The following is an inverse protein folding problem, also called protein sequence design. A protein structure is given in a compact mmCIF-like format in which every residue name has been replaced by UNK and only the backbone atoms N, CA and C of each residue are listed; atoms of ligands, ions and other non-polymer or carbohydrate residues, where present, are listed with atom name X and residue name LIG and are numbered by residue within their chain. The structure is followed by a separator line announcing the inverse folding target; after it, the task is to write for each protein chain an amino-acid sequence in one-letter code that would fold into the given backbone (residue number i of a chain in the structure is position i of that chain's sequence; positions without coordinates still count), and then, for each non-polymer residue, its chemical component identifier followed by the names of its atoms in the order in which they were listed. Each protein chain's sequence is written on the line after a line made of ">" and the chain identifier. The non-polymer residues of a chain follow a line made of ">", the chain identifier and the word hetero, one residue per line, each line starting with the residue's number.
data_IF_185368438473
#
_entry.id   IF_185368438473
#
_cell.length_a   1.000
_cell.length_b   1.000
_cell.length_c   1.000
_cell.angle_alpha   90.00
_cell.angle_beta   90.00
_cell.angle_gamma   90.00
#
_symmetry.space_group_name_H-M   'P 1'
#
loop_
_entity.id
_entity.type
_entity.pdbx_description
1 polymer ?
#
# COMPACT_ATOMS: atom_id res chain seq x y z
N UNK A 1 40.82 -13.47 39.31
CA UNK A 1 40.93 -14.07 37.77
C UNK A 1 39.32 -14.79 37.46
N UNK A 2 38.63 -14.04 36.83
CA UNK A 2 37.40 -14.22 36.84
C UNK A 2 37.61 -15.88 35.69
N UNK A 3 36.96 -17.14 36.30
CA UNK A 3 36.73 -17.80 35.37
C UNK A 3 35.10 -17.86 34.49
N UNK A 4 36.14 -18.26 33.13
CA UNK A 4 34.76 -18.39 32.35
C UNK A 4 33.75 -19.03 32.60
N UNK A 5 32.50 -18.46 32.73
CA UNK A 5 31.21 -18.91 32.96
C UNK A 5 30.39 -19.08 31.69
N UNK A 6 30.61 -20.72 31.74
CA UNK A 6 29.19 -20.72 30.42
C UNK A 6 27.72 -20.37 30.69
N UNK A 7 27.52 -20.28 31.91
CA UNK A 7 25.87 -19.93 31.87
C UNK A 7 26.13 -18.98 33.02
N UNK A 8 25.43 -17.72 33.05
CA UNK A 8 25.20 -16.89 33.82
C UNK A 8 23.57 -16.79 34.89
N UNK A 9 24.13 -17.57 36.11
CA UNK A 9 22.64 -17.78 36.70
C UNK A 9 21.78 -16.82 37.07
N UNK A 10 22.32 -15.78 37.26
CA UNK A 10 21.83 -14.78 37.18
C UNK A 10 20.30 -14.62 35.70
N UNK A 11 20.51 -15.21 34.58
CA UNK A 11 20.07 -14.64 33.34
C UNK A 11 18.42 -16.19 33.71
N UNK A 12 18.63 -16.83 34.15
CA UNK A 12 17.97 -18.09 34.37
C UNK A 12 16.39 -17.90 34.00
N UNK A 13 15.74 -16.69 34.36
CA UNK A 13 14.56 -16.11 33.94
C UNK A 13 14.55 -15.89 32.55
N UNK A 14 15.67 -15.95 32.05
CA UNK A 14 15.78 -14.88 30.56
C UNK A 14 15.64 -16.53 29.61
N UNK A 15 16.40 -17.25 30.08
CA UNK A 15 16.78 -19.10 29.66
C UNK A 15 15.18 -19.44 29.93
N UNK A 16 14.12 -19.48 30.88
CA UNK A 16 12.94 -19.98 31.30
C UNK A 16 12.20 -19.35 30.50
N UNK A 17 12.27 -18.13 30.02
CA UNK A 17 11.24 -16.98 29.03
C UNK A 17 11.48 -17.78 27.52
N UNK A 18 12.73 -17.97 26.98
CA UNK A 18 13.05 -18.05 25.63
C UNK A 18 12.73 -19.71 25.49
N UNK A 19 12.97 -20.77 26.45
CA UNK A 19 12.24 -22.01 26.43
C UNK A 19 10.92 -21.92 25.90
N UNK A 20 9.65 -21.04 27.19
CA UNK A 20 8.68 -21.17 26.91
C UNK A 20 8.18 -20.48 25.14
N UNK A 21 9.13 -19.43 24.91
CA UNK A 21 8.52 -18.51 24.01
C UNK A 21 8.73 -20.06 23.08
N UNK A 22 9.95 -20.52 22.53
CA UNK A 22 10.16 -21.11 21.39
C UNK A 22 9.36 -22.45 21.37
N UNK A 23 9.05 -22.85 22.91
CA UNK A 23 8.30 -24.33 22.65
C UNK A 23 6.24 -23.85 22.50
N UNK A 24 6.09 -22.52 22.88
CA UNK A 24 4.91 -21.74 22.07
C UNK A 24 4.73 -21.91 20.82
N UNK A 25 5.93 -21.21 20.35
CA UNK A 25 6.06 -21.09 18.57
C UNK A 25 5.82 -22.18 17.92
N UNK A 26 7.10 -22.89 18.35
CA UNK A 26 7.13 -24.47 17.90
C UNK A 26 5.48 -25.45 17.99
N UNK A 27 4.86 -25.17 18.99
CA UNK A 27 4.03 -25.91 19.12
C UNK A 27 2.74 -25.35 18.22
N UNK A 28 2.53 -24.10 18.41
CA UNK A 28 1.34 -23.02 16.86
C UNK A 28 2.23 -23.92 15.93
N UNK A 29 2.98 -23.53 15.30
CA UNK A 29 4.05 -23.97 13.92
C UNK A 29 3.20 -25.72 13.63
N UNK A 30 3.78 -26.93 14.58
CA UNK A 30 3.16 -27.59 14.61
C UNK A 30 1.57 -28.31 14.26
N UNK A 31 1.10 -27.36 14.99
CA UNK A 31 -0.38 -27.43 14.65
C UNK A 31 -0.76 -27.14 13.37
N UNK A 32 -0.37 -25.71 13.36
CA UNK A 32 -0.46 -25.57 11.62
C UNK A 32 -0.04 -26.05 10.76
N UNK A 33 0.81 -26.80 10.88
CA UNK A 33 1.25 -27.91 9.97
C UNK A 33 0.46 -29.11 9.83
N UNK A 34 -0.13 -29.38 10.98
CA UNK A 34 -0.86 -30.60 11.31
C UNK A 34 -2.64 -30.21 10.33
N UNK A 35 -2.84 -29.20 9.78
CA UNK A 35 -3.68 -29.06 9.12
C UNK A 35 -4.91 -28.27 9.72
N UNK A 36 -4.72 -27.71 11.21
CA UNK A 36 -5.67 -27.58 11.98
C UNK A 36 -6.05 -25.70 11.50
N UNK A 37 -7.26 -25.53 11.20
CA UNK A 37 -7.20 -24.26 10.80
C UNK A 37 -7.32 -22.91 12.01
N UNK A 38 -6.25 -22.84 12.01
CA UNK A 38 -6.11 -21.42 13.08
C UNK A 38 -6.94 -19.84 12.34
N UNK A 39 -7.36 -19.87 13.18
CA UNK A 39 -8.60 -18.44 13.11
C UNK A 39 -7.24 -17.36 12.27
N UNK A 40 -6.89 -16.87 12.04
CA UNK A 40 -6.03 -15.74 11.08
C UNK A 40 -7.36 -14.70 11.09
N UNK A 41 -7.27 -13.62 11.96
CA UNK A 41 -7.99 -12.35 11.68
C UNK A 41 -7.65 -11.50 10.38
N UNK A 42 -8.59 -11.91 9.48
CA UNK A 42 -8.24 -10.74 8.71
C UNK A 42 -8.32 -9.32 8.75
N UNK A 43 -7.83 -8.42 7.86
CA UNK A 43 -7.02 -6.94 8.50
C UNK A 43 -8.16 -6.30 7.71
N UNK A 44 -9.27 -5.45 8.22
CA UNK A 44 -10.30 -4.95 7.59
C UNK A 44 -10.11 -3.88 6.54
N UNK A 45 -8.55 -3.37 6.48
CA UNK A 45 -7.76 -2.79 5.42
C UNK A 45 -7.34 -3.22 4.18
N UNK A 46 -6.94 -4.41 4.34
CA UNK A 46 -6.01 -5.03 3.31
C UNK A 46 -7.21 -5.80 2.22
N UNK A 47 -8.70 -5.96 3.25
CA UNK A 47 -10.39 -6.97 2.56
C UNK A 47 -10.69 -5.57 2.00
N UNK A 48 -10.76 -4.35 2.27
CA UNK A 48 -11.22 -3.01 1.87
C UNK A 48 -10.49 -2.71 0.44
N UNK A 49 -9.17 -2.96 0.19
CA UNK A 49 -8.16 -2.86 -0.78
C UNK A 49 -8.53 -3.74 -2.14
N UNK A 50 -8.63 -4.96 -1.72
CA UNK A 50 -9.33 -6.07 -2.58
C UNK A 50 -11.04 -6.11 -2.86
N UNK A 51 -11.67 -5.47 -1.89
CA UNK A 51 -13.58 -5.01 -1.97
C UNK A 51 -13.34 -4.26 -3.36
N UNK A 52 -12.42 -2.48 -3.29
CA UNK A 52 -12.36 -1.65 -3.84
C UNK A 52 -11.64 -1.54 -5.25
N UNK A 53 -10.72 -2.84 -5.37
CA UNK A 53 -10.41 -3.33 -7.05
C UNK A 53 -11.52 -4.04 -7.44
N UNK A 54 -12.03 -4.63 -6.59
CA UNK A 54 -13.15 -5.73 -7.80
C UNK A 54 -14.24 -4.63 -8.21
N UNK A 55 -14.62 -4.09 -7.61
CA UNK A 55 -15.65 -3.02 -7.82
C UNK A 55 -15.20 -1.64 -8.95
N UNK A 56 -14.27 -1.79 -9.00
CA UNK A 56 -13.66 -0.85 -9.93
C UNK A 56 -13.69 -1.54 -11.38
N UNK A 57 -13.27 -2.33 -10.98
CA UNK A 57 -14.05 -3.65 -12.37
C UNK A 57 -14.98 -3.74 -12.94
N UNK A 58 -15.72 -4.42 -11.93
CA UNK A 58 -17.51 -4.34 -12.07
C UNK A 58 -17.72 -2.93 -12.54
N UNK A 59 -17.47 -1.59 -12.68
CA UNK A 59 -17.94 -0.03 -12.53
C UNK A 59 -17.38 0.04 -14.03
N UNK A 60 -16.19 -0.80 -14.52
CA UNK A 60 -15.64 -0.50 -15.81
C UNK A 60 -14.95 1.01 -15.90
N UNK A 61 -14.40 1.70 -14.61
CA UNK A 61 -13.69 2.50 -14.08
C UNK A 61 -12.74 2.91 -13.87
N UNK A 62 -11.68 3.71 -13.84
CA UNK A 62 -10.33 3.85 -13.53
C UNK A 62 -10.40 4.10 -12.44
N UNK A 63 -8.96 3.08 -11.73
CA UNK A 63 -8.36 3.22 -10.10
C UNK A 63 -7.60 4.58 -10.18
N UNK A 64 -7.73 5.16 -9.33
CA UNK A 64 -6.35 6.55 -8.75
C UNK A 64 -5.99 5.94 -7.83
N UNK A 65 -4.63 6.39 -7.78
CA UNK A 65 -3.58 5.84 -6.42
C UNK A 65 -2.70 7.24 -6.49
N UNK A 66 -3.02 7.76 -5.04
CA UNK A 66 -2.35 8.88 -4.89
C UNK A 66 -1.23 8.37 -3.75
N UNK A 67 0.39 8.25 -4.31
CA UNK A 67 1.52 7.90 -3.13
C UNK A 67 1.82 9.01 -1.89
N UNK A 68 0.87 9.86 -1.87
CA UNK A 68 1.21 10.95 -0.77
C UNK A 68 1.77 11.88 -1.58
N UNK A 69 2.47 12.82 -0.89
CA UNK A 69 2.82 14.33 -0.83
C UNK A 69 4.16 14.35 -0.40
N UNK A 70 4.62 13.40 -0.01
CA UNK A 70 5.92 13.62 0.35
C UNK A 70 7.49 13.02 -0.55
N UNK A 71 8.35 12.67 0.11
CA UNK A 71 9.80 12.40 -0.74
C UNK A 71 9.85 10.91 -0.75
N UNK A 72 10.92 10.07 -1.65
CA UNK A 72 10.88 8.46 -1.59
C UNK A 72 11.76 8.77 0.04
N UNK A 73 12.01 9.79 0.93
CA UNK A 73 12.99 8.99 1.81
C UNK A 73 11.95 8.74 2.95
N UNK A 74 10.56 9.39 3.17
CA UNK A 74 9.23 9.37 3.52
C UNK A 74 8.87 7.70 3.54
N UNK A 75 8.66 7.24 5.27
CA UNK A 75 8.10 6.09 5.45
C UNK A 75 6.98 5.57 4.81
N UNK A 76 6.37 7.36 5.18
CA UNK A 76 4.96 6.21 4.52
C UNK A 76 4.59 6.56 3.35
N UNK A 77 5.56 6.71 2.14
CA UNK A 77 5.69 7.38 0.46
C UNK A 77 5.93 6.09 0.56
N UNK A 78 7.64 5.08 1.31
CA UNK A 78 7.98 4.17 0.96
C UNK A 78 6.82 2.99 1.09
N UNK A 79 5.83 2.87 2.07
CA UNK A 79 4.81 2.01 2.38
C UNK A 79 3.87 2.22 1.40
N UNK A 80 3.42 3.19 1.02
CA UNK A 80 2.24 3.80 0.13
C UNK A 80 2.91 2.96 -1.57
N UNK A 81 4.37 2.91 -1.96
CA UNK A 81 5.05 1.90 -3.08
C UNK A 81 4.45 0.82 -2.98
N UNK A 82 4.96 0.49 -1.68
CA UNK A 82 5.07 -1.10 -1.71
C UNK A 82 3.34 -1.57 -1.60
N UNK A 83 2.39 -1.19 -1.58
CA UNK A 83 0.96 -0.98 -1.40
C UNK A 83 0.43 -0.83 -2.88
N UNK A 84 1.59 -0.02 -4.04
CA UNK A 84 0.84 0.33 -4.94
C UNK A 84 1.50 -0.97 -6.01
N UNK A 85 2.54 -1.71 -5.64
CA UNK A 85 3.13 -2.96 -6.31
C UNK A 85 1.27 -3.98 -6.14
N UNK A 86 0.80 -4.19 -5.10
CA UNK A 86 -0.05 -4.88 -5.12
C UNK A 86 -1.26 -4.50 -6.07
N UNK A 87 -1.71 -3.21 -5.68
CA UNK A 87 -2.49 -2.39 -6.57
C UNK A 87 -2.72 -2.85 -8.14
N UNK A 88 -1.59 -2.64 -8.24
CA UNK A 88 -0.52 -2.12 -9.85
C UNK A 88 -1.19 -3.62 -10.36
N UNK A 89 -0.58 -4.70 -10.04
CA UNK A 89 -0.81 -6.68 -10.24
C UNK A 89 -2.45 -6.85 -10.37
N UNK A 90 -3.19 -6.24 -9.56
CA UNK A 90 -4.35 -6.71 -8.99
C UNK A 90 -5.11 -5.75 -10.57
N UNK A 91 -4.76 -4.58 -10.71
CA UNK A 91 -5.36 -3.68 -11.72
C UNK A 91 -5.09 -4.32 -12.88
N UNK A 92 -3.61 -4.81 -13.32
CA UNK A 92 -3.90 -5.90 -14.56
C UNK A 92 -4.29 -6.88 -14.70
N UNK A 93 -4.69 -7.96 -13.60
CA UNK A 93 -4.90 -9.22 -13.58
C UNK A 93 -6.67 -8.89 -14.07
N UNK A 94 -7.35 -7.61 -13.69
CA UNK A 94 -8.80 -7.02 -14.13
C UNK A 94 -8.75 -6.37 -14.84
N UNK A 95 -7.49 -6.00 -15.79
CA UNK A 95 -7.89 -4.95 -17.02
C UNK A 95 -8.61 -3.59 -16.49
N UNK A 96 -8.05 -2.99 -15.48
CA UNK A 96 -8.44 -1.62 -14.87
C UNK A 96 -7.33 -0.78 -15.05
N UNK A 97 -7.88 0.04 -15.57
CA UNK A 97 -6.53 1.26 -15.33
C UNK A 97 -6.39 1.82 -14.37
N UNK A 98 -5.13 2.14 -14.16
CA UNK A 98 -4.48 2.74 -13.27
C UNK A 98 -3.50 4.25 -13.57
N UNK A 99 -4.40 4.72 -13.03
CA UNK A 99 -4.07 6.56 -13.02
C UNK A 99 -3.00 6.49 -11.53
N UNK A 100 -1.51 7.46 -11.81
CA UNK A 100 -0.70 7.51 -10.19
C UNK A 100 -0.20 8.75 -10.66
N UNK A 101 -1.01 10.08 -9.98
CA UNK A 101 -0.22 11.26 -10.14
C UNK A 101 0.65 11.46 -9.28
N UNK A 102 2.01 11.72 -9.40
CA UNK A 102 3.05 12.01 -8.53
C UNK A 102 3.47 13.39 -8.62
N UNK A 103 3.47 13.76 -7.49
CA UNK A 103 3.95 15.09 -6.75
C UNK A 103 5.82 15.19 -6.59
N UNK A 104 6.16 13.83 -6.44
CA UNK A 104 7.80 14.01 -6.19
C UNK A 104 8.44 13.61 -7.37
N UNK A 105 9.44 14.26 -8.54
CA UNK A 105 10.22 13.96 -9.40
C UNK A 105 10.72 12.41 -9.03
N UNK A 106 11.21 11.91 -8.03
CA UNK A 106 11.95 10.84 -7.50
C UNK A 106 10.86 9.67 -7.54
N UNK A 107 9.82 9.99 -6.65
CA UNK A 107 8.75 9.15 -6.62
C UNK A 107 7.98 8.37 -8.13
N UNK A 108 7.83 9.40 -8.72
CA UNK A 108 7.45 9.13 -10.18
C UNK A 108 8.14 7.88 -10.99
N UNK A 109 9.67 8.26 -11.09
CA UNK A 109 9.81 7.07 -11.57
C UNK A 109 10.42 5.97 -11.17
N UNK A 110 10.40 5.71 -9.72
CA UNK A 110 10.12 4.08 -8.90
C UNK A 110 8.79 3.82 -9.01
N UNK A 111 7.96 4.73 -8.95
CA UNK A 111 6.09 4.52 -9.25
C UNK A 111 6.35 3.50 -10.29
N UNK A 112 6.64 3.86 -11.71
CA UNK A 112 6.61 3.60 -13.39
C UNK A 112 7.42 2.61 -12.97
N UNK A 113 8.62 1.90 -12.73
CA UNK A 113 9.14 0.74 -12.31
C UNK A 113 8.32 -0.48 -11.64
N UNK A 114 8.21 0.32 -10.53
CA UNK A 114 6.97 -1.08 -9.93
C UNK A 114 5.50 -0.99 -10.52
N UNK A 115 4.70 0.04 -11.09
CA UNK A 115 3.73 -0.67 -12.40
C UNK A 115 4.06 -1.53 -12.77
N UNK A 116 5.35 -0.91 -13.89
CA UNK A 116 5.54 -1.95 -15.06
C UNK A 116 5.99 -3.20 -14.76
N UNK A 117 6.66 -3.44 -13.05
CA UNK A 117 7.42 -4.82 -13.56
C UNK A 117 5.96 -5.78 -12.85
N UNK A 118 4.95 -5.01 -11.73
CA UNK A 118 3.88 -5.95 -11.69
C UNK A 118 3.02 -6.04 -13.15
N UNK A 119 2.79 -5.32 -14.05
CA UNK A 119 2.16 -5.76 -14.91
C UNK A 119 2.64 -6.87 -15.74
N UNK A 120 4.36 -6.83 -15.81
CA UNK A 120 4.83 -7.63 -16.68
C UNK A 120 5.11 -8.93 -15.56
N UNK A 121 4.85 -9.07 -14.70
CA UNK A 121 4.76 -9.94 -13.50
C UNK A 121 3.64 -10.90 -13.91
N UNK A 122 1.97 -9.96 -14.13
CA UNK A 122 1.01 -10.32 -14.34
C UNK A 122 0.78 -11.15 -15.73
N UNK A 123 1.66 -10.94 -16.49
CA UNK A 123 1.68 -11.47 -18.08
C UNK A 123 1.37 -10.49 -19.13
N UNK A 124 0.88 -9.14 -18.34
CA UNK A 124 0.17 -8.20 -19.44
C UNK A 124 1.36 -6.64 -19.59
N UNK A 125 2.03 -6.56 -19.83
CA UNK A 125 3.35 -5.99 -20.98
C UNK A 125 2.99 -4.84 -21.41
N UNK A 126 1.92 -5.10 -22.08
CA UNK A 126 1.05 -4.84 -22.88
C UNK A 126 0.03 -3.50 -22.45
N UNK A 127 -0.44 -3.75 -21.10
CA UNK A 127 -1.59 -2.98 -20.48
C UNK A 127 -0.98 -1.94 -20.05
N UNK A 128 0.23 -2.09 -20.20
CA UNK A 128 1.60 -1.39 -19.05
C UNK A 128 0.61 0.84 -19.80
N UNK A 129 0.63 1.59 -19.35
CA UNK A 129 1.03 3.03 -20.18
C UNK A 129 1.67 4.13 -19.31
N UNK A 130 2.90 4.22 -19.81
CA UNK A 130 3.58 5.47 -19.08
C UNK A 130 2.85 6.50 -18.61
N UNK A 131 2.12 7.07 -19.63
CA UNK A 131 1.24 8.50 -19.33
C UNK A 131 0.67 8.17 -18.05
N UNK A 132 -0.06 7.38 -18.26
CA UNK A 132 -0.86 7.17 -16.30
C UNK A 132 -0.41 7.31 -14.96
N UNK A 133 1.65 7.25 -15.52
CA UNK A 133 2.35 7.30 -14.24
C UNK A 133 2.80 8.61 -14.40
N UNK A 134 2.45 10.05 -13.90
CA UNK A 134 2.68 11.23 -14.80
C UNK A 134 3.39 12.19 -13.45
N UNK A 135 4.43 12.74 -13.61
CA UNK A 135 4.51 13.74 -12.65
C UNK A 135 3.93 15.01 -12.63
N UNK A 136 3.25 15.50 -11.98
CA UNK A 136 2.71 17.39 -12.09
C UNK A 136 3.10 18.31 -11.75
N UNK A 137 3.34 18.62 -10.61
CA UNK A 137 4.25 19.66 -9.66
C UNK A 137 4.31 19.38 -8.53
N UNK A 138 5.59 19.95 -8.12
CA UNK A 138 5.70 19.67 -6.19
C UNK A 138 5.05 20.92 -5.56
N UNK A 139 4.16 21.68 -6.21
CA UNK A 139 3.29 23.09 -5.54
C UNK A 139 2.04 22.12 -4.72
N UNK A 140 2.28 21.68 -3.85
CA UNK A 140 1.18 21.20 -2.71
C UNK A 140 -0.38 21.38 -3.30
N UNK A 141 -1.14 22.42 -3.02
CA UNK A 141 -2.14 23.12 -3.59
C UNK A 141 -2.09 23.24 -5.38
N UNK A 142 -1.33 23.50 -5.98
CA UNK A 142 -1.06 23.12 -7.10
C UNK A 142 -1.38 21.44 -7.98
N UNK A 143 -1.15 20.19 -7.22
CA UNK A 143 -1.15 18.94 -7.13
C UNK A 143 -2.45 18.73 -6.93
N UNK A 144 -2.42 19.09 -6.08
CA UNK A 144 -3.79 18.92 -5.39
C UNK A 144 -4.94 19.02 -6.24
N UNK A 145 -5.31 20.77 -7.00
CA UNK A 145 -6.44 21.11 -7.86
C UNK A 145 -6.07 20.40 -8.99
N UNK A 146 -4.62 20.16 -9.52
CA UNK A 146 -4.73 18.58 -10.65
C UNK A 146 -5.50 17.47 -10.27
N UNK A 147 -4.94 16.84 -9.43
CA UNK A 147 -5.69 15.54 -8.54
C UNK A 147 -6.90 14.99 -8.60
N UNK A 148 -7.12 17.07 -8.30
CA UNK A 148 -9.03 17.04 -8.36
C UNK A 148 -9.59 17.11 -9.62
N UNK A 149 -8.96 17.94 -10.79
CA UNK A 149 -9.35 17.94 -11.53
C UNK A 149 -9.16 16.35 -12.56
N UNK A 150 -8.22 15.63 -12.12
CA UNK A 150 -8.46 14.13 -12.70
C UNK A 150 -9.67 13.48 -11.98
N UNK A 151 -9.55 13.58 -11.10
CA UNK A 151 -11.11 12.51 -10.51
C UNK A 151 -12.56 13.43 -11.02
N UNK A 152 -12.61 14.31 -11.02
CA UNK A 152 -14.08 14.91 -12.08
C UNK A 152 -14.11 14.84 -13.15
N UNK A 153 -12.85 14.29 -14.26
CA UNK A 153 -12.47 13.98 -15.50
C UNK A 153 -12.71 12.59 -15.87
N UNK A 154 -11.91 11.93 -15.10
CA UNK A 154 -11.87 10.64 -15.02
C UNK A 154 -13.33 9.98 -14.04
N UNK A 155 -13.62 10.46 -12.92
CA UNK A 155 -14.20 9.88 -12.10
C UNK A 155 -14.23 8.26 -11.65
N UNK A 156 -13.18 8.18 -11.32
CA UNK A 156 -12.88 6.71 -10.69
C UNK A 156 -14.06 6.26 -9.92
N UNK A 157 -14.13 4.47 -9.99
CA UNK A 157 -14.70 4.48 -9.05
C UNK A 157 -13.88 4.03 -7.71
N UNK A 158 -13.14 4.30 -7.81
CA UNK A 158 -11.79 3.84 -6.53
C UNK A 158 -10.46 5.23 -6.47
N UNK A 159 -10.19 4.93 -5.17
CA UNK A 159 -9.29 6.43 -4.79
C UNK A 159 -8.63 5.61 -3.68
N UNK A 160 -7.50 5.39 -4.38
CA UNK A 160 -6.48 4.80 -3.28
C UNK A 160 -5.21 6.35 -2.52
N UNK A 161 -5.49 7.13 -1.35
CA UNK A 161 -4.84 8.17 -0.38
C UNK A 161 -3.59 7.57 0.14
N UNK A 162 -2.77 6.80 -0.26
CA UNK A 162 -2.10 6.16 0.48
C UNK A 162 -0.63 6.99 0.82
N UNK A 163 -0.23 7.07 1.78
CA UNK A 163 1.57 7.71 1.88
C UNK A 163 1.06 8.80 2.51
N UNK A 164 2.55 10.13 2.90
CA UNK A 164 2.16 10.90 4.02
C UNK A 164 1.25 12.08 3.20
N UNK A 165 0.16 12.67 4.26
CA UNK A 165 -0.78 13.75 3.66
C UNK A 165 -1.12 14.81 4.93
N UNK A 166 -0.81 16.14 4.65
CA UNK A 166 -1.61 17.11 5.56
C UNK A 166 -2.82 17.91 5.47
N UNK A 167 -3.18 18.85 5.53
CA UNK A 167 -4.20 19.35 5.07
C UNK A 167 -5.11 19.39 4.15
N UNK A 168 -4.72 18.98 2.81
CA UNK A 168 -5.10 19.25 1.79
C UNK A 168 -5.84 17.33 1.70
N UNK A 169 -5.52 16.18 2.64
CA UNK A 169 -6.34 15.13 2.25
C UNK A 169 -7.76 15.43 2.34
N UNK A 170 -8.23 16.54 3.35
CA UNK A 170 -9.71 16.81 3.30
C UNK A 170 -9.82 17.02 1.76
N UNK A 171 -9.11 17.97 0.75
CA UNK A 171 -9.52 18.26 -0.20
C UNK A 171 -9.98 17.32 -0.81
N UNK A 172 -9.00 16.66 -1.18
CA UNK A 172 -8.62 15.27 -1.78
C UNK A 172 -10.29 14.11 -1.70
N UNK A 173 -10.11 13.96 -0.33
CA UNK A 173 -11.08 13.34 0.35
C UNK A 173 -12.30 13.80 0.03
N UNK A 174 -12.77 15.21 -0.37
CA UNK A 174 -14.19 15.82 -0.35
C UNK A 174 -14.38 15.53 -1.91
N UNK A 175 -13.17 16.14 -2.71
CA UNK A 175 -13.48 15.83 -4.40
C UNK A 175 -13.74 14.33 -4.68
N UNK A 176 -12.87 13.15 -3.92
CA UNK A 176 -13.00 12.03 -3.69
C UNK A 176 -14.60 11.76 -3.78
N UNK A 177 -15.15 11.79 -2.44
CA UNK A 177 -16.51 11.25 -2.75
C UNK A 177 -17.42 12.28 -3.56
N UNK A 178 -17.68 13.54 -3.82
CA UNK A 178 -17.98 14.01 -4.74
C UNK A 178 -18.38 13.63 -5.82
N UNK A 179 -17.47 12.73 -6.21
CA UNK A 179 -17.36 12.07 -7.67
C UNK A 179 -18.04 10.24 -7.29
N UNK A 180 -18.98 9.92 -6.33
CA UNK A 180 -19.11 8.61 -5.44
C UNK A 180 -18.07 7.91 -5.89
N UNK A 181 -16.81 7.58 -5.69
CA UNK A 181 -15.50 7.29 -5.25
C UNK A 181 -15.46 6.40 -4.12
N UNK A 182 -15.37 5.07 -4.09
CA UNK A 182 -15.01 4.63 -2.56
C UNK A 182 -12.93 4.74 -2.39
N UNK A 183 -12.97 5.34 -1.02
CA UNK A 183 -11.87 5.92 -1.01
C UNK A 183 -11.00 4.60 0.42
N UNK A 184 -10.30 4.66 0.03
CA UNK A 184 -9.46 3.66 0.80
C UNK A 184 -7.70 5.11 1.56
N UNK A 185 -8.00 5.19 2.41
CA UNK A 185 -6.77 6.33 2.75
C UNK A 185 -5.79 5.68 4.10
N UNK A 186 -4.81 6.19 4.00
CA UNK A 186 -3.99 6.06 4.85
C UNK A 186 -2.58 6.70 4.70
N UNK A 187 -2.44 7.53 6.56
CA UNK A 187 -1.38 8.58 6.52
C UNK A 187 -0.88 8.24 7.81
N UNK A 188 0.86 8.62 8.14
CA UNK A 188 1.04 8.48 9.64
C UNK A 188 1.52 9.73 9.65
N UNK A 189 1.37 10.98 8.97
CA UNK A 189 1.27 12.11 9.70
C UNK A 189 0.45 12.65 10.83
N UNK A 190 0.84 13.21 11.56
CA UNK A 190 0.35 13.28 12.62
C UNK A 190 0.47 15.12 13.02
#
# INVERSE_FOLDING_TARGET
>A
MASAQLFHRGRVNVLVGVVVYTSLLAGFITVARRGRDLYVRRIAGLEAVDEALGRATEMGKPILYVPGLSTISDVATLASLNILSRVARRAADYESRLIVPCTDPVVMPVAQEIVREAYTEAGRPDAYDANDISYITYSQFGYVSAVDGIMVRERPATIFLLGMFWAESLILAETGNSVGAIQISGTDAV
#
